data_IF_689925793877
#
_entry.id   IF_689925793877
#
_cell.length_a   1.000
_cell.length_b   1.000
_cell.length_c   1.000
_cell.angle_alpha   90.00
_cell.angle_beta   90.00
_cell.angle_gamma   90.00
#
_symmetry.space_group_name_H-M   'P 1'
#
loop_
_entity.id
_entity.type
_entity.pdbx_description
1 polymer ?
#
# COMPACT_ATOMS: atom_id res chain seq x y z
N UNK A 1 2.42 -11.08 -26.96
CA UNK A 1 3.20 -10.04 -26.98
C UNK A 1 3.43 -10.17 -25.29
N UNK A 2 4.45 -9.79 -24.62
CA UNK A 2 4.76 -10.05 -22.72
C UNK A 2 4.85 -8.70 -22.37
N UNK A 3 3.69 -8.46 -21.54
CA UNK A 3 3.75 -7.44 -20.73
C UNK A 3 4.88 -8.00 -19.62
N UNK A 4 5.47 -7.69 -19.40
CA UNK A 4 6.33 -7.38 -18.11
C UNK A 4 5.96 -6.38 -17.63
N UNK A 5 4.64 -6.67 -16.43
CA UNK A 5 4.94 -5.76 -15.41
C UNK A 5 5.92 -6.22 -14.40
N UNK A 6 6.87 -4.91 -14.13
CA UNK A 6 7.77 -4.95 -13.41
C UNK A 6 6.99 -5.15 -12.17
N UNK A 7 7.07 -6.73 -11.64
CA UNK A 7 7.29 -7.19 -10.55
C UNK A 7 8.07 -6.58 -9.79
N UNK A 8 7.57 -5.43 -8.94
CA UNK A 8 8.68 -5.03 -7.90
C UNK A 8 8.50 -6.27 -6.76
N UNK A 9 9.41 -6.73 -6.99
CA UNK A 9 10.47 -7.59 -6.35
C UNK A 9 10.36 -7.07 -4.74
N UNK A 10 8.95 -6.77 -4.16
CA UNK A 10 8.66 -7.19 -2.85
C UNK A 10 9.30 -8.69 -2.71
N UNK A 11 10.75 -8.93 -2.13
CA UNK A 11 11.28 -10.16 -2.33
C UNK A 11 10.41 -10.77 -1.94
N UNK A 12 9.58 -11.89 -2.87
CA UNK A 12 8.54 -13.07 -1.97
C UNK A 12 9.72 -14.21 -2.46
N UNK A 13 10.12 -14.38 -1.62
CA UNK A 13 11.15 -15.60 -1.46
C UNK A 13 10.34 -17.02 -1.30
N UNK A 14 10.74 -17.95 -2.28
CA UNK A 14 10.36 -18.93 -2.69
C UNK A 14 10.37 -19.76 -1.15
N UNK A 15 9.79 -20.89 -0.67
CA UNK A 15 9.42 -21.74 -0.22
C UNK A 15 9.10 -22.86 -0.39
N UNK A 16 9.60 -24.00 -0.71
CA UNK A 16 9.74 -25.53 -0.69
C UNK A 16 9.25 -26.37 0.27
N UNK A 17 8.36 -26.52 1.42
CA UNK A 17 7.72 -26.89 2.38
C UNK A 17 7.73 -28.67 1.74
N UNK A 18 8.56 -29.21 1.65
CA UNK A 18 8.86 -30.83 1.63
C UNK A 18 7.66 -31.32 3.37
N UNK A 19 6.88 -31.83 3.08
CA UNK A 19 5.82 -32.07 4.38
C UNK A 19 6.78 -33.60 4.19
N UNK A 20 7.50 -34.12 5.07
CA UNK A 20 7.23 -35.11 5.64
C UNK A 20 6.05 -36.04 6.68
N UNK A 21 5.28 -36.53 5.81
CA UNK A 21 4.35 -36.89 6.48
C UNK A 21 4.70 -38.13 7.48
N UNK A 22 4.67 -38.22 8.47
CA UNK A 22 4.89 -39.85 9.77
C UNK A 22 3.60 -39.78 10.75
N UNK A 23 3.06 -40.87 9.52
CA UNK A 23 1.57 -41.23 10.71
C UNK A 23 2.05 -42.14 12.20
N UNK A 24 1.32 -41.90 12.95
CA UNK A 24 1.08 -41.98 14.32
C UNK A 24 0.07 -42.70 14.87
N UNK A 25 -0.44 -43.54 14.75
CA UNK A 25 -2.22 -43.35 15.47
C UNK A 25 -1.95 -43.76 16.94
N UNK A 26 -2.43 -43.27 17.49
CA UNK A 26 -2.99 -43.62 18.82
C UNK A 26 -4.03 -42.90 19.60
N UNK A 27 -5.33 -44.50 19.47
CA UNK A 27 -6.43 -43.93 20.31
C UNK A 27 -6.29 -43.72 21.75
N UNK A 28 -7.13 -42.67 21.97
CA UNK A 28 -7.40 -42.73 23.37
C UNK A 28 -8.99 -42.29 23.42
N UNK A 29 -9.60 -43.30 24.20
CA UNK A 29 -10.90 -43.38 24.63
C UNK A 29 -11.38 -41.93 25.28
N UNK A 30 -13.27 -42.16 24.63
CA UNK A 30 -13.81 -41.26 25.67
C UNK A 30 -14.03 -41.83 27.29
N UNK A 31 -14.28 -40.27 28.14
CA UNK A 31 -15.31 -40.83 29.70
C UNK A 31 -15.43 -39.34 30.14
N UNK A 32 -16.53 -39.54 30.12
CA UNK A 32 -18.01 -38.77 30.65
C UNK A 32 -17.08 -37.38 31.76
N UNK A 33 -17.62 -36.31 31.57
CA UNK A 33 -17.98 -35.88 33.45
C UNK A 33 -18.76 -34.34 32.65
N UNK A 34 -20.18 -34.76 33.71
CA UNK A 34 -20.90 -33.88 34.08
C UNK A 34 -21.08 -32.44 34.20
N UNK A 35 -22.31 -32.41 33.65
CA UNK A 35 -23.61 -30.62 33.68
C UNK A 35 -23.33 -30.46 34.79
N UNK A 36 -22.85 -29.18 35.47
CA UNK A 36 -23.48 -28.36 36.39
C UNK A 36 -24.19 -27.07 35.76
N UNK A 37 -25.54 -26.84 36.12
CA UNK A 37 -26.24 -25.77 36.02
C UNK A 37 -25.87 -24.64 37.13
N UNK A 38 -25.97 -23.85 36.73
CA UNK A 38 -25.40 -22.28 37.37
C UNK A 38 -26.56 -21.41 37.19
N UNK A 39 -27.53 -21.39 37.80
CA UNK A 39 -28.86 -20.66 37.85
C UNK A 39 -28.52 -19.25 38.47
N UNK A 40 -28.47 -18.03 37.98
CA UNK A 40 -28.80 -17.09 38.63
C UNK A 40 -29.30 -15.64 38.12
N UNK A 41 -30.78 -15.54 38.54
CA UNK A 41 -31.67 -14.49 38.26
C UNK A 41 -30.91 -13.05 38.69
N UNK A 42 -31.33 -12.28 37.58
CA UNK A 42 -30.39 -11.31 37.62
C UNK A 42 -31.87 -10.25 36.97
N UNK A 43 -31.85 -9.08 37.84
CA UNK A 43 -33.08 -8.32 37.92
C UNK A 43 -33.16 -7.05 36.31
N UNK A 44 -33.91 -7.20 35.91
CA UNK A 44 -34.24 -6.23 34.91
C UNK A 44 -33.74 -4.56 35.70
N UNK A 45 -32.84 -3.92 34.82
CA UNK A 45 -32.53 -2.73 34.89
C UNK A 45 -32.77 -1.83 33.91
N UNK A 46 -33.86 -0.96 33.60
CA UNK A 46 -34.14 -0.02 32.31
C UNK A 46 -32.88 0.69 32.35
N UNK A 47 -32.28 0.30 31.15
CA UNK A 47 -31.22 1.75 30.73
C UNK A 47 -31.93 2.78 29.67
N UNK A 48 -32.19 3.53 29.62
CA UNK A 48 -32.37 4.73 29.06
C UNK A 48 -31.69 5.00 27.77
N UNK A 49 -32.44 4.87 26.39
CA UNK A 49 -31.38 4.68 25.16
C UNK A 49 -31.47 6.48 25.09
N UNK A 50 -29.66 6.98 25.15
CA UNK A 50 -29.37 7.82 24.95
C UNK A 50 -29.33 8.26 23.11
N UNK A 51 -30.01 8.82 22.10
CA UNK A 51 -30.09 9.21 21.23
C UNK A 51 -28.73 9.89 21.08
N UNK A 52 -27.78 9.26 20.52
CA UNK A 52 -26.50 9.51 19.82
C UNK A 52 -27.13 10.70 18.52
N UNK A 53 -27.07 12.22 19.09
CA UNK A 53 -26.57 12.74 18.01
C UNK A 53 -25.93 13.05 17.08
N UNK A 54 -25.52 12.29 16.10
CA UNK A 54 -24.30 12.85 14.94
C UNK A 54 -24.15 14.40 14.58
N UNK A 55 -23.75 14.95 15.46
CA UNK A 55 -22.98 16.19 14.86
C UNK A 55 -22.37 16.21 13.83
N UNK A 56 -22.73 16.33 12.84
CA UNK A 56 -22.04 16.97 11.35
C UNK A 56 -21.00 17.93 11.39
N UNK A 57 -19.79 17.55 11.93
CA UNK A 57 -18.88 18.94 11.91
C UNK A 57 -18.93 19.63 10.75
N UNK A 58 -18.95 20.94 10.94
CA UNK A 58 -19.50 21.63 9.12
C UNK A 58 -17.87 21.63 8.60
N UNK A 59 -17.41 21.06 7.63
CA UNK A 59 -16.62 21.91 6.49
C UNK A 59 -16.43 23.11 7.11
N UNK A 60 -15.50 24.20 7.61
CA UNK A 60 -15.42 25.11 7.25
C UNK A 60 -14.66 25.24 5.51
N UNK A 61 -16.04 26.04 4.96
CA UNK A 61 -15.49 25.81 3.58
C UNK A 61 -14.85 27.04 3.35
N UNK A 62 -13.00 27.13 3.58
CA UNK A 62 -12.56 28.50 3.07
C UNK A 62 -13.00 29.16 2.28
N UNK A 63 -13.57 30.65 2.32
CA UNK A 63 -13.71 31.46 0.99
C UNK A 63 -12.82 32.20 0.29
N UNK A 64 -12.17 31.73 -0.71
CA UNK A 64 -11.47 32.16 -1.70
C UNK A 64 -10.46 31.50 -2.26
N UNK A 65 -10.39 29.49 -2.78
CA UNK A 65 -9.76 29.26 -3.51
C UNK A 65 -10.90 28.80 -4.37
N UNK A 66 -11.49 28.83 -5.60
CA UNK A 66 -12.05 28.31 -6.38
C UNK A 66 -11.13 26.84 -6.66
N UNK A 67 -11.50 25.63 -5.85
CA UNK A 67 -11.26 24.37 -6.66
C UNK A 67 -11.74 23.91 -7.89
N UNK A 68 -10.76 23.31 -8.90
CA UNK A 68 -11.32 23.06 -9.96
C UNK A 68 -11.49 21.09 -8.78
N UNK A 69 -12.30 20.85 -9.71
CA UNK A 69 -12.47 19.20 -8.75
C UNK A 69 -11.56 18.76 -9.47
N UNK A 70 -10.50 18.11 -9.23
CA UNK A 70 -9.29 17.22 -10.27
C UNK A 70 -9.64 15.74 -9.96
N UNK A 71 -10.51 15.76 -8.49
CA UNK A 71 -10.44 14.14 -8.38
C UNK A 71 -10.72 13.01 -9.40
N UNK A 72 -11.69 13.54 -10.27
CA UNK A 72 -12.40 12.89 -11.51
C UNK A 72 -11.45 12.50 -11.99
N UNK A 73 -11.00 13.44 -12.84
CA UNK A 73 -10.05 13.19 -13.65
C UNK A 73 -8.98 12.35 -13.40
N UNK A 74 -8.23 12.19 -11.81
CA UNK A 74 -7.48 11.00 -11.40
C UNK A 74 -7.63 10.02 -10.86
N UNK A 75 -8.93 9.85 -10.76
CA UNK A 75 -9.52 8.27 -10.80
C UNK A 75 -9.87 7.33 -12.22
N UNK A 76 -9.89 8.73 -13.38
CA UNK A 76 -10.37 8.27 -14.89
C UNK A 76 -8.45 7.62 -14.88
N UNK A 77 -7.95 8.29 -14.79
CA UNK A 77 -6.53 8.44 -15.37
C UNK A 77 -5.97 7.11 -14.77
N UNK A 78 -6.41 6.35 -13.81
CA UNK A 78 -5.93 4.75 -13.09
C UNK A 78 -6.40 3.75 -14.04
N UNK A 79 -8.05 4.17 -14.79
CA UNK A 79 -9.11 3.06 -15.55
C UNK A 79 -8.52 3.32 -16.82
N UNK A 80 -7.83 4.47 -17.65
CA UNK A 80 -7.12 4.48 -18.54
C UNK A 80 -5.88 3.58 -18.91
N UNK A 81 -5.05 3.61 -17.72
CA UNK A 81 -3.60 2.62 -17.98
C UNK A 81 -3.70 1.33 -18.14
N UNK A 82 -5.08 1.18 -17.02
CA UNK A 82 -5.31 -0.51 -17.76
C UNK A 82 -6.18 -1.20 -19.13
N UNK A 83 -6.32 0.01 -19.41
CA UNK A 83 -7.09 -0.43 -20.71
C UNK A 83 -6.57 -0.14 -21.96
N UNK A 84 -4.52 0.35 -21.76
CA UNK A 84 -3.73 0.57 -22.79
C UNK A 84 -3.07 -0.57 -23.12
N UNK A 85 -3.69 -1.12 -24.37
CA UNK A 85 -2.88 -2.44 -24.92
C UNK A 85 -1.60 -1.62 -25.37
N UNK A 86 -0.48 -2.41 -23.91
CA UNK A 86 0.96 -2.08 -24.21
C UNK A 86 1.53 -1.79 -25.89
N UNK A 87 1.89 -0.79 -26.27
CA UNK A 87 2.96 -0.59 -26.66
C UNK A 87 4.25 -1.14 -26.51
N UNK A 88 4.62 -1.93 -26.90
CA UNK A 88 6.12 -2.74 -26.73
C UNK A 88 7.38 -1.86 -26.91
N UNK A 89 7.23 -1.07 -25.53
CA UNK A 89 8.95 -0.62 -25.73
C UNK A 89 9.37 -1.35 -24.67
N UNK A 90 10.67 -1.63 -24.85
CA UNK A 90 11.63 -2.50 -24.21
C UNK A 90 11.59 -1.99 -22.60
N UNK A 91 11.22 -2.67 -21.63
CA UNK A 91 11.24 -2.74 -20.37
C UNK A 91 12.59 -2.54 -19.91
N UNK A 92 13.27 -1.41 -19.39
CA UNK A 92 14.43 -1.23 -18.72
C UNK A 92 14.87 -1.64 -17.61
N UNK A 93 15.72 -1.86 -17.22
CA UNK A 93 16.39 -2.45 -16.06
C UNK A 93 15.80 -0.90 -15.30
N UNK A 94 15.38 -0.66 -13.92
CA UNK A 94 15.33 0.40 -13.18
C UNK A 94 16.59 0.93 -12.82
N UNK A 95 16.99 2.13 -13.32
CA UNK A 95 18.46 2.86 -13.24
C UNK A 95 18.11 4.08 -12.59
N UNK A 96 18.85 3.77 -11.58
CA UNK A 96 18.62 4.88 -10.29
C UNK A 96 19.62 6.04 -11.37
N UNK A 97 18.83 7.63 -10.48
CA UNK A 97 19.76 8.17 -11.04
C UNK A 97 20.58 9.33 -9.98
N UNK A 98 19.62 9.89 -8.95
CA UNK A 98 20.19 10.85 -7.97
C UNK A 98 19.45 10.56 -6.70
N UNK A 99 20.04 10.03 -5.22
CA UNK A 99 19.23 10.21 -4.48
C UNK A 99 19.72 11.42 -3.54
N UNK A 100 18.62 12.08 -2.81
CA UNK A 100 18.75 13.45 -1.95
C UNK A 100 18.53 12.55 -0.48
N UNK A 101 18.71 13.49 0.04
CA UNK A 101 18.71 13.80 1.56
C UNK A 101 17.19 15.00 1.92
N UNK A 102 16.16 13.91 2.69
CA UNK A 102 15.56 14.95 3.37
C UNK A 102 15.33 15.36 4.50
N UNK A 103 14.94 16.65 4.59
CA UNK A 103 14.90 17.52 5.70
C UNK A 103 13.89 18.00 5.89
N UNK A 104 12.48 17.71 6.50
CA UNK A 104 10.70 18.41 6.42
C UNK A 104 10.16 18.45 4.99
N UNK A 105 10.86 19.50 4.50
CA UNK A 105 9.74 20.09 2.97
C UNK A 105 10.70 20.05 2.14
N UNK A 106 12.14 20.25 2.70
CA UNK A 106 13.94 20.51 1.61
C UNK A 106 14.21 19.28 1.36
N UNK A 107 15.04 18.93 0.37
CA UNK A 107 16.15 18.26 -0.22
C UNK A 107 17.27 18.67 -0.14
N UNK A 108 18.12 17.66 -0.42
CA UNK A 108 19.27 18.25 -0.18
C UNK A 108 20.74 17.35 -0.34
N UNK A 109 21.68 17.51 -0.74
CA UNK A 109 22.78 16.93 -0.91
C UNK A 109 22.73 15.48 -2.03
N UNK A 110 22.60 15.88 -3.67
CA UNK A 110 22.22 14.91 -4.03
C UNK A 110 23.64 13.99 -4.40
N UNK A 111 23.03 12.99 -4.44
CA UNK A 111 24.25 11.55 -4.52
C UNK A 111 24.06 11.25 -5.63
N UNK A 112 24.88 11.73 -6.90
CA UNK A 112 24.39 11.04 -8.06
C UNK A 112 25.15 9.45 -8.33
N UNK A 113 24.10 8.93 -8.90
CA UNK A 113 24.63 7.38 -9.20
C UNK A 113 25.76 7.58 -11.24
N UNK A 114 26.10 6.19 -10.99
CA UNK A 114 26.84 6.32 -12.63
C UNK A 114 25.93 6.06 -13.40
N UNK A 115 25.32 6.69 -14.62
CA UNK A 115 24.42 6.27 -15.63
C UNK A 115 25.02 6.42 -16.77
N UNK A 116 24.57 5.21 -18.08
CA UNK A 116 24.95 6.07 -19.13
C UNK A 116 24.48 7.29 -19.78
N UNK A 117 25.62 7.37 -20.65
CA UNK A 117 25.45 8.85 -21.23
C UNK A 117 23.90 9.56 -22.04
N UNK A 118 23.14 8.52 -22.57
CA UNK A 118 21.77 8.31 -22.66
C UNK A 118 20.98 9.20 -21.55
N UNK A 119 21.33 8.76 -20.50
CA UNK A 119 20.50 9.12 -18.74
C UNK A 119 21.08 10.55 -18.35
N UNK A 120 22.15 10.91 -18.83
CA UNK A 120 23.00 12.42 -17.91
C UNK A 120 21.77 13.43 -18.30
N UNK A 121 20.96 13.62 -19.28
CA UNK A 121 19.94 14.82 -19.22
C UNK A 121 18.86 14.84 -18.60
N UNK A 122 18.68 13.82 -17.77
CA UNK A 122 17.21 13.27 -16.76
C UNK A 122 18.15 12.94 -15.63
N UNK A 123 19.36 12.72 -15.22
CA UNK A 123 19.84 12.96 -13.83
C UNK A 123 20.37 14.29 -13.70
N UNK A 124 20.89 15.06 -14.34
CA UNK A 124 20.75 17.02 -14.35
C UNK A 124 19.75 17.28 -14.44
N UNK A 125 18.49 17.03 -14.40
CA UNK A 125 17.46 18.02 -14.62
C UNK A 125 16.76 17.93 -13.09
N UNK A 126 17.42 18.74 -12.12
CA UNK A 126 17.34 19.12 -10.92
C UNK A 126 16.13 19.90 -10.86
N UNK A 127 15.50 20.76 -11.71
CA UNK A 127 14.56 21.40 -11.76
C UNK A 127 13.12 20.36 -11.76
N UNK A 128 13.10 19.62 -12.82
CA UNK A 128 11.82 18.25 -12.73
C UNK A 128 11.96 17.80 -11.36
N UNK A 129 13.18 17.14 -10.57
CA UNK A 129 13.36 16.67 -9.29
C UNK A 129 12.57 17.33 -8.24
N UNK A 130 13.30 18.26 -8.19
CA UNK A 130 12.63 19.30 -7.21
C UNK A 130 11.23 20.01 -7.27
N UNK A 131 10.57 20.13 -8.08
CA UNK A 131 9.15 20.15 -8.50
C UNK A 131 8.61 19.22 -7.97
N UNK A 132 8.89 18.06 -8.57
CA UNK A 132 8.18 16.62 -8.09
C UNK A 132 8.24 16.44 -6.58
N UNK A 133 9.60 16.67 -5.81
CA UNK A 133 9.20 16.64 -4.21
C UNK A 133 8.35 17.87 -3.92
N UNK A 134 8.68 19.03 -4.12
CA UNK A 134 7.79 20.17 -3.61
C UNK A 134 6.21 19.76 -3.90
N UNK A 135 6.15 19.24 -4.99
CA UNK A 135 4.38 18.60 -5.29
C UNK A 135 4.38 17.74 -4.32
N UNK A 136 5.12 16.84 -3.85
CA UNK A 136 4.41 15.83 -2.83
C UNK A 136 4.58 16.28 -1.33
N UNK A 137 5.68 17.15 -1.20
CA UNK A 137 5.61 17.78 0.15
C UNK A 137 4.60 18.60 1.00
N UNK A 138 4.54 19.72 -0.30
CA UNK A 138 2.89 20.18 -0.39
C UNK A 138 1.69 19.38 -0.63
N UNK A 139 1.08 18.18 -0.74
CA UNK A 139 0.21 17.35 -0.78
C UNK A 139 0.38 16.55 0.47
N UNK A 140 1.24 15.60 0.95
CA UNK A 140 1.23 15.38 1.91
C UNK A 140 1.70 15.74 3.45
N UNK A 141 1.04 16.00 4.12
CA UNK A 141 1.31 17.10 5.77
C UNK A 141 2.68 16.37 6.18
N UNK A 142 3.66 17.41 6.35
CA UNK A 142 4.59 16.97 7.44
C UNK A 142 5.15 16.01 8.32
N UNK A 143 4.38 16.12 8.75
CA UNK A 143 4.18 15.22 10.36
C UNK A 143 3.79 14.27 9.80
N UNK A 144 2.90 13.68 8.80
CA UNK A 144 2.42 12.10 8.01
C UNK A 144 3.29 11.76 7.26
N UNK A 145 4.83 12.54 6.70
CA UNK A 145 5.50 12.16 6.06
C UNK A 145 7.10 11.94 6.86
N UNK A 146 7.22 11.75 8.56
CA UNK A 146 8.34 12.20 9.21
C UNK A 146 9.15 10.45 8.76
N UNK A 147 8.67 9.44 8.42
CA UNK A 147 9.84 8.80 8.13
C UNK A 147 10.80 8.48 7.03
N UNK A 148 9.99 9.85 5.81
CA UNK A 148 11.11 9.83 4.59
C UNK A 148 11.85 10.33 5.15
N UNK A 149 12.84 9.67 4.82
CA UNK A 149 15.05 10.71 5.13
C UNK A 149 15.59 10.39 3.56
N UNK A 150 15.09 9.82 2.84
CA UNK A 150 15.68 9.87 1.54
C UNK A 150 14.72 9.88 0.07
N UNK A 151 14.80 11.00 -1.13
CA UNK A 151 13.90 11.16 -1.70
C UNK A 151 14.74 10.73 -3.25
N UNK A 152 14.72 9.56 -4.05
CA UNK A 152 15.41 8.83 -5.16
C UNK A 152 15.16 9.34 -6.26
N UNK A 153 15.34 9.34 -7.34
CA UNK A 153 14.96 9.47 -8.85
C UNK A 153 15.79 8.32 -9.36
N UNK A 154 14.54 7.24 -10.00
CA UNK A 154 15.25 6.50 -11.11
C UNK A 154 14.76 7.38 -12.54
N UNK A 155 15.09 5.97 -13.38
CA UNK A 155 14.05 5.56 -14.42
C UNK A 155 14.67 4.26 -15.00
N UNK A 156 12.72 3.93 -15.46
CA UNK A 156 12.96 2.19 -15.92
C UNK A 156 11.85 2.40 -17.71
N UNK A 157 12.01 3.95 -18.04
CA UNK A 157 11.51 4.27 -18.78
C UNK A 157 9.85 4.78 -19.06
N UNK A 158 9.25 5.00 -20.18
CA UNK A 158 7.67 5.33 -19.87
C UNK A 158 6.98 4.74 -19.96
N UNK A 159 5.63 4.83 -18.50
CA UNK A 159 4.90 3.67 -18.95
C UNK A 159 4.68 2.35 -18.00
N UNK A 160 5.77 2.68 -17.05
CA UNK A 160 6.05 1.34 -16.57
C UNK A 160 6.05 1.88 -14.73
N UNK A 161 7.21 2.14 -13.69
CA UNK A 161 6.78 1.85 -12.37
C UNK A 161 6.78 3.46 -12.50
N UNK A 162 5.93 4.15 -11.68
CA UNK A 162 5.95 5.42 -11.89
C UNK A 162 6.21 6.22 -10.80
N UNK A 163 6.31 5.47 -9.58
CA UNK A 163 6.87 5.65 -7.78
C UNK A 163 6.92 4.50 -7.20
N UNK A 164 7.67 4.32 -6.21
CA UNK A 164 7.71 3.51 -4.85
C UNK A 164 8.01 4.07 -3.78
N UNK A 165 7.73 3.42 -3.10
CA UNK A 165 8.50 3.65 -1.21
C UNK A 165 9.06 2.32 -0.77
N UNK A 166 10.47 2.42 -0.04
CA UNK A 166 11.16 1.18 0.06
C UNK A 166 11.54 1.94 1.65
N UNK A 167 12.06 0.60 2.36
CA UNK A 167 12.82 0.69 3.41
C UNK A 167 14.37 1.45 3.29
N UNK A 168 14.80 2.60 3.60
CA UNK A 168 16.40 2.47 3.14
C UNK A 168 17.14 1.75 3.80
N UNK A 169 18.45 1.73 3.11
CA UNK A 169 19.17 0.17 2.47
C UNK A 169 20.02 0.46 4.39
N UNK A 170 20.13 1.31 5.30
CA UNK A 170 20.86 1.38 6.64
C UNK A 170 19.50 1.23 7.79
N UNK A 171 18.38 1.46 7.51
CA UNK A 171 17.60 1.69 9.03
C UNK A 171 15.90 1.24 8.47
N UNK A 172 15.55 0.22 9.16
CA UNK A 172 14.14 -0.40 8.41
C UNK A 172 13.37 0.46 9.00
N UNK A 173 13.61 1.18 9.50
CA UNK A 173 12.33 2.24 10.37
C UNK A 173 11.80 3.55 9.46
N UNK A 174 13.00 3.89 8.49
CA UNK A 174 13.30 4.91 7.64
C UNK A 174 13.24 4.57 6.50
N UNK A 175 12.80 5.50 5.25
CA UNK A 175 12.12 5.54 4.06
C UNK A 175 12.46 5.93 3.17
N UNK A 176 12.54 5.71 1.66
CA UNK A 176 12.54 6.74 0.48
C UNK A 176 11.83 6.50 -0.26
N UNK A 177 11.39 7.83 -0.58
CA UNK A 177 10.08 7.44 -1.64
C UNK A 177 11.14 8.24 -3.26
N UNK A 178 10.97 7.28 -4.04
CA UNK A 178 11.73 6.78 -4.96
C UNK A 178 10.35 7.32 -6.45
N UNK A 179 10.81 7.82 -7.54
CA UNK A 179 9.99 8.56 -8.49
C UNK A 179 10.76 8.26 -9.91
N UNK A 180 10.05 7.83 -10.76
CA UNK A 180 10.58 7.36 -12.41
C UNK A 180 10.43 9.36 -12.86
N UNK A 181 11.57 9.79 -13.29
CA UNK A 181 11.07 10.80 -13.81
C UNK A 181 10.56 11.11 -15.13
N UNK A 182 10.82 10.11 -15.98
CA UNK A 182 10.06 10.11 -17.47
C UNK A 182 8.73 10.06 -17.26
N UNK A 183 7.97 9.45 -16.21
CA UNK A 183 6.72 9.96 -15.68
C UNK A 183 5.61 10.65 -15.14
N UNK A 184 7.16 12.03 -14.32
CA UNK A 184 6.65 12.73 -14.23
C UNK A 184 5.33 14.56 -14.61
N UNK A 185 5.20 14.05 -15.87
CA UNK A 185 4.68 14.80 -17.02
C UNK A 185 3.45 15.08 -16.27
N UNK A 186 2.96 13.54 -16.42
CA UNK A 186 1.02 13.55 -16.35
C UNK A 186 0.84 13.48 -15.10
N UNK A 187 0.42 14.65 -14.51
CA UNK A 187 0.40 15.34 -12.89
C UNK A 187 -1.15 14.42 -12.46
N UNK A 188 -2.13 14.06 -13.22
CA UNK A 188 -3.11 13.00 -12.81
C UNK A 188 -2.85 11.50 -12.38
N UNK A 189 -2.16 10.83 -13.36
CA UNK A 189 -1.28 9.92 -12.53
C UNK A 189 -0.60 9.93 -11.22
N UNK A 190 0.43 11.15 -11.78
CA UNK A 190 1.67 11.27 -10.67
C UNK A 190 0.57 11.84 -9.31
N UNK A 191 -0.40 12.33 -9.11
CA UNK A 191 -1.13 12.92 -7.84
C UNK A 191 -1.37 10.90 -7.35
N UNK A 192 -2.37 10.42 -8.16
CA UNK A 192 -2.88 8.98 -7.54
C UNK A 192 -1.79 8.24 -6.81
N UNK A 193 -0.85 8.12 -7.84
CA UNK A 193 0.65 7.20 -7.53
C UNK A 193 1.54 8.28 -5.82
N UNK A 194 1.50 9.07 -5.69
CA UNK A 194 1.81 9.96 -4.84
C UNK A 194 1.21 9.58 -3.69
N UNK A 195 -0.23 9.65 -3.61
CA UNK A 195 -1.31 9.14 -2.55
C UNK A 195 -1.25 7.72 -2.34
N UNK A 196 -1.04 6.89 -3.70
CA UNK A 196 -0.73 5.24 -3.22
C UNK A 196 0.22 5.20 -2.48
N UNK A 197 1.49 5.91 -2.47
CA UNK A 197 2.75 5.41 -2.08
C UNK A 197 2.53 5.88 -0.88
N UNK A 198 2.12 7.27 -0.34
CA UNK A 198 1.75 7.48 0.82
C UNK A 198 1.09 6.67 1.62
N UNK A 199 0.41 5.79 1.03
CA UNK A 199 -0.66 4.58 1.59
C UNK A 199 0.39 3.20 2.26
N UNK A 200 0.96 3.01 1.64
CA UNK A 200 2.19 2.05 1.93
C UNK A 200 3.32 2.29 3.35
N UNK A 201 3.55 4.27 3.46
CA UNK A 201 3.80 4.42 4.65
C UNK A 201 2.76 4.76 5.72
N UNK A 202 1.50 5.09 5.52
CA UNK A 202 0.48 4.77 6.50
C UNK A 202 0.69 3.17 6.97
N UNK A 203 0.65 2.72 6.24
CA UNK A 203 0.26 1.17 6.74
C UNK A 203 1.17 0.09 6.93
N UNK A 204 1.91 0.77 6.43
CA UNK A 204 3.27 -0.05 6.67
C UNK A 204 4.34 0.54 7.60
N UNK A 205 4.48 1.68 7.88
CA UNK A 205 5.33 2.42 8.37
C UNK A 205 5.44 1.74 10.11
N UNK A 206 6.66 1.99 10.60
CA UNK A 206 7.24 1.70 11.84
C UNK A 206 6.19 1.46 13.40
N UNK A 207 5.34 2.27 12.92
CA UNK A 207 3.76 2.72 14.08
C UNK A 207 3.21 1.49 13.88
N UNK A 208 2.78 0.64 12.34
CA UNK A 208 2.05 0.03 12.11
C UNK A 208 2.80 -1.41 12.21
N UNK A 209 3.53 -1.46 11.53
CA UNK A 209 4.38 -2.58 11.56
C UNK A 209 6.02 -2.57 12.25
N UNK A 210 6.12 -3.51 13.33
CA UNK A 210 7.16 -3.48 13.87
C UNK A 210 8.15 -3.97 12.90
N UNK A 211 9.56 -3.51 12.39
CA UNK A 211 10.50 -3.89 11.72
C UNK A 211 11.11 -5.13 11.94
N UNK A 212 11.53 -6.35 11.39
CA UNK A 212 12.07 -7.09 11.55
C UNK A 212 13.72 -6.91 10.75
N UNK A 213 14.82 -6.74 12.17
CA UNK A 213 16.11 -6.61 11.98
C UNK A 213 16.37 -7.83 11.03
N UNK A 214 16.26 -8.65 11.23
CA UNK A 214 16.55 -9.89 10.85
C UNK A 214 16.26 -10.48 9.02
N UNK A 215 14.86 -9.80 8.98
CA UNK A 215 14.72 -9.81 7.21
C UNK A 215 15.64 -8.76 6.97
N UNK A 216 15.22 -7.59 7.01
CA UNK A 216 15.98 -6.50 6.48
C UNK A 216 17.46 -6.72 6.33
N UNK A 217 18.11 -7.39 7.35
CA UNK A 217 19.55 -8.03 7.12
C UNK A 217 20.08 -8.82 6.51
N UNK A 218 18.94 -9.87 5.63
CA UNK A 218 19.04 -10.81 4.83
C UNK A 218 17.91 -11.20 4.23
N UNK A 219 17.47 -10.22 3.54
CA UNK A 219 16.23 -10.16 3.02
C UNK A 219 15.68 -11.12 1.80
N UNK A 220 16.82 -11.99 1.49
CA UNK A 220 16.95 -13.05 0.14
C UNK A 220 17.11 -14.44 1.09
N UNK A 221 17.28 -14.36 2.55
CA UNK A 221 17.22 -15.17 3.49
C UNK A 221 15.89 -16.07 3.36
N UNK A 222 15.25 -17.02 3.09
CA UNK A 222 13.95 -17.92 2.62
C UNK A 222 13.71 -18.33 4.50
N UNK A 223 14.68 -18.88 5.08
CA UNK A 223 14.28 -19.65 6.37
C UNK A 223 14.59 -18.57 7.38
N UNK A 224 15.16 -18.05 7.28
CA UNK A 224 14.92 -15.92 8.88
C UNK A 224 13.49 -15.45 8.03
N UNK A 225 12.80 -15.66 6.72
CA UNK A 225 11.80 -15.10 6.39
C UNK A 225 10.61 -15.90 7.44
N UNK A 226 11.08 -17.21 7.31
CA UNK A 226 9.81 -18.30 8.06
C UNK A 226 9.82 -18.20 9.39
N UNK A 227 10.77 -17.62 9.87
CA UNK A 227 11.41 -18.36 11.03
C UNK A 227 10.36 -16.69 11.75
N UNK A 228 10.66 -15.50 10.96
CA UNK A 228 9.95 -14.22 11.71
C UNK A 228 8.33 -14.42 11.44
N UNK A 229 8.18 -15.28 10.50
CA UNK A 229 6.39 -15.11 9.80
C UNK A 229 6.49 -16.28 10.63
N UNK A 230 6.57 -17.23 11.08
CA UNK A 230 6.36 -18.16 12.49
C UNK A 230 6.03 -17.45 13.72
N UNK A 231 7.01 -16.63 14.14
CA UNK A 231 7.06 -15.96 15.18
C UNK A 231 5.85 -14.62 15.60
N UNK A 232 5.61 -14.51 14.09
CA UNK A 232 4.59 -13.20 14.59
C UNK A 232 3.10 -13.80 14.84
N UNK A 233 2.28 -13.33 15.46
CA UNK A 233 0.91 -13.96 15.70
C UNK A 233 -0.07 -13.10 15.28
N UNK A 234 0.41 -11.50 14.55
CA UNK A 234 -0.59 -11.18 13.74
C UNK A 234 -0.24 -11.12 11.80
N UNK A 235 -0.78 -10.60 10.94
CA UNK A 235 -0.09 -10.14 9.83
C UNK A 235 0.88 -9.88 9.37
N UNK A 236 2.14 -10.43 8.69
CA UNK A 236 3.29 -10.29 8.51
C UNK A 236 3.34 -9.47 6.77
N UNK A 237 3.52 -8.41 6.55
CA UNK A 237 3.68 -7.86 5.24
C UNK A 237 5.00 -7.75 4.43
N UNK A 238 5.84 -8.65 4.95
CA UNK A 238 7.57 -8.45 4.43
C UNK A 238 7.92 -7.98 5.77
N UNK A 239 8.07 -6.80 5.71
CA UNK A 239 8.93 -5.54 6.60
C UNK A 239 9.19 -6.21 7.90
N UNK A 240 8.09 -6.83 8.54
CA UNK A 240 8.24 -7.28 9.59
C UNK A 240 6.65 -7.63 10.32
N UNK A 241 6.60 -8.06 11.94
CA UNK A 241 5.26 -8.53 12.22
C UNK A 241 4.14 -7.15 12.70
N UNK A 242 3.01 -7.36 11.82
CA UNK A 242 2.36 -6.00 12.26
C UNK A 242 1.81 -5.85 13.31
N UNK A 243 1.66 -4.72 14.10
CA UNK A 243 1.33 -4.45 15.75
C UNK A 243 -0.02 -4.75 15.42
N UNK A 244 -1.13 -5.30 16.39
CA UNK A 244 -2.33 -6.13 16.35
C UNK A 244 -3.35 -4.92 16.27
N UNK A 245 -2.71 -3.68 16.39
CA UNK A 245 -4.32 -2.62 16.35
C UNK A 245 -3.83 -1.66 15.25
N UNK A 246 -2.89 -2.20 14.13
CA UNK A 246 -2.61 -0.92 12.73
C UNK A 246 -3.61 -1.29 11.99
N UNK A 247 -3.34 -0.84 10.97
CA UNK A 247 -4.40 -0.44 9.64
C UNK A 247 -4.60 -1.84 8.93
N UNK A 248 -3.09 -2.24 8.39
CA UNK A 248 -2.82 -3.18 7.98
C UNK A 248 -3.12 -4.71 8.34
N UNK A 249 -3.16 -5.03 9.53
CA UNK A 249 -3.66 -6.00 10.56
C UNK A 249 -4.89 -6.40 10.50
N UNK A 250 -5.79 -5.01 10.74
CA UNK A 250 -7.01 -5.01 10.67
C UNK A 250 -7.43 -5.17 9.32
N UNK A 251 -7.23 -4.43 8.42
CA UNK A 251 -7.83 -5.03 7.00
C UNK A 251 -7.54 -6.09 6.53
N UNK A 252 -6.26 -6.76 6.81
CA UNK A 252 -6.14 -8.11 6.65
C UNK A 252 -7.12 -9.06 6.81
N UNK A 253 -7.26 -8.78 8.35
CA UNK A 253 -8.45 -9.90 9.52
C UNK A 253 -9.36 -9.66 8.70
N UNK A 254 -10.23 -8.53 8.38
CA UNK A 254 -11.53 -8.67 7.76
C UNK A 254 -11.78 -8.48 6.28
N UNK A 255 -10.79 -8.63 5.82
CA UNK A 255 -10.65 -8.93 3.75
C UNK A 255 -9.75 -9.95 3.54
N UNK A 256 -9.12 -10.46 3.46
CA UNK A 256 -8.11 -11.78 3.08
C UNK A 256 -8.19 -12.69 3.68
N UNK A 257 -8.60 -12.99 5.02
CA UNK A 257 -8.34 -14.47 6.05
C UNK A 257 -8.79 -15.65 4.91
N UNK A 258 -10.04 -15.11 3.96
CA UNK A 258 -10.40 -16.19 3.23
C UNK A 258 -9.79 -16.56 1.69
N UNK A 259 -8.99 -15.51 1.26
CA UNK A 259 -8.40 -15.65 -0.19
C UNK A 259 -7.18 -15.39 -0.11
N UNK A 260 -6.18 -15.30 1.11
CA UNK A 260 -5.14 -14.73 1.20
C UNK A 260 -3.72 -16.39 0.74
N UNK A 261 -4.62 -17.80 1.36
CA UNK A 261 -3.95 -18.83 0.84
C UNK A 261 -3.89 -19.24 -1.13
N UNK A 262 -4.77 -18.65 -1.23
CA UNK A 262 -5.15 -18.89 -2.50
C UNK A 262 -4.12 -17.96 -3.61
N UNK A 263 -4.17 -16.63 -2.94
CA UNK A 263 -2.80 -15.36 -3.73
C UNK A 263 -1.74 -15.57 -2.99
N UNK A 264 -1.02 -16.11 -1.72
CA UNK A 264 0.46 -16.91 -1.91
C UNK A 264 0.55 -17.71 -3.07
N UNK A 265 -0.12 -18.88 -3.23
CA UNK A 265 -0.02 -19.85 -4.48
C UNK A 265 0.64 -19.37 -5.27
N UNK A 266 -0.26 -18.19 -5.81
CA UNK A 266 0.26 -16.80 -6.97
C UNK A 266 2.22 -16.62 -6.79
N UNK A 267 1.90 -15.81 -5.38
CA UNK A 267 2.95 -15.36 -4.79
C UNK A 267 4.54 -16.34 -5.37
N UNK A 268 4.25 -17.74 -5.10
CA UNK A 268 5.16 -18.91 -5.29
C UNK A 268 5.47 -19.23 -6.72
N UNK A 269 4.99 -19.08 -7.64
CA UNK A 269 4.84 -18.89 -8.82
C UNK A 269 5.79 -18.56 -9.81
N UNK A 270 7.29 -19.43 -10.31
CA UNK A 270 8.23 -18.73 -10.75
C UNK A 270 8.08 -18.28 -12.17
N UNK A 271 7.04 -19.20 -12.63
CA UNK A 271 7.13 -18.99 -14.06
C UNK A 271 6.34 -17.27 -14.20
N UNK A 272 6.68 -16.30 -14.93
CA UNK A 272 6.33 -14.63 -14.86
C UNK A 272 4.90 -15.18 -15.71
N UNK A 273 4.51 -16.01 -16.85
CA UNK A 273 3.78 -15.84 -17.41
C UNK A 273 2.47 -16.69 -17.29
N UNK A 274 2.93 -17.48 -16.39
CA UNK A 274 2.01 -18.31 -14.86
C UNK A 274 1.58 -17.76 -14.09
N UNK A 275 2.02 -17.09 -13.81
CA UNK A 275 1.80 -16.20 -12.44
C UNK A 275 1.21 -14.96 -12.71
N UNK A 276 1.37 -14.74 -13.71
CA UNK A 276 0.36 -13.01 -14.42
C UNK A 276 -0.67 -13.78 -14.94
N UNK A 277 -0.93 -15.12 -15.46
CA UNK A 277 -2.05 -15.83 -15.94
C UNK A 277 -2.85 -16.01 -14.38
N UNK A 278 -2.30 -16.52 -13.35
CA UNK A 278 -3.08 -17.10 -12.00
C UNK A 278 -3.40 -15.77 -11.37
N UNK A 279 -2.69 -14.45 -11.47
CA UNK A 279 -3.17 -13.17 -10.73
C UNK A 279 -4.48 -13.04 -11.57
N UNK A 280 -4.89 -13.19 -12.68
CA UNK A 280 -5.42 -12.38 -13.48
C UNK A 280 -7.22 -13.59 -13.54
N UNK A 281 -7.01 -14.79 -13.39
CA UNK A 281 -7.43 -15.71 -13.10
C UNK A 281 -8.28 -15.11 -11.45
N UNK A 282 -7.32 -15.26 -10.50
CA UNK A 282 -7.74 -14.90 -9.17
C UNK A 282 -8.76 -13.43 -8.82
N UNK A 283 -7.98 -12.17 -10.14
CA UNK A 283 -9.22 -11.13 -9.93
C UNK A 283 -10.21 -11.15 -10.57
N UNK A 284 -10.27 -12.20 -11.60
CA UNK A 284 -11.39 -12.51 -12.30
C UNK A 284 -12.34 -13.19 -10.96
N UNK A 285 -12.32 -13.88 -10.56
CA UNK A 285 -12.81 -14.92 -9.72
C UNK A 285 -13.40 -13.79 -8.66
N UNK A 286 -12.64 -12.64 -8.12
CA UNK A 286 -12.87 -11.94 -7.06
C UNK A 286 -13.34 -10.29 -7.32
N UNK A 287 -13.67 -10.36 -8.40
CA UNK A 287 -13.53 -8.76 -9.04
C UNK A 287 -14.13 -7.88 -8.40
N UNK A 288 -15.50 -8.00 -7.44
CA UNK A 288 -16.10 -7.28 -6.56
C UNK A 288 -15.46 -6.98 -4.94
N UNK A 289 -14.38 -7.67 -5.27
CA UNK A 289 -13.56 -7.89 -4.01
C UNK A 289 -12.99 -6.56 -4.14
N UNK A 290 -12.25 -6.02 -5.45
CA UNK A 290 -11.23 -5.13 -5.52
C UNK A 290 -11.51 -3.58 -6.09
N UNK A 291 -11.05 -2.57 -6.15
CA UNK A 291 -11.22 -1.50 -6.64
C UNK A 291 -10.47 -0.98 -7.82
N UNK A 292 -9.24 -2.08 -7.67
CA UNK A 292 -8.19 -1.89 -9.47
C UNK A 292 -8.43 -3.22 -9.15
N UNK A 293 -7.81 -4.16 -10.72
CA UNK A 293 -6.87 -5.15 -10.61
C UNK A 293 -5.80 -5.04 -9.99
N UNK A 294 -4.84 -4.16 -10.10
CA UNK A 294 -3.44 -4.04 -9.06
C UNK A 294 -4.16 -4.10 -7.89
N UNK A 295 -4.92 -4.02 -6.99
CA UNK A 295 -5.48 -4.29 -5.69
C UNK A 295 -5.34 -5.70 -5.29
N UNK A 296 -5.87 -6.42 -6.49
CA UNK A 296 -5.83 -7.93 -6.02
C UNK A 296 -4.39 -8.51 -6.15
N UNK A 297 -2.93 -8.07 -6.64
CA UNK A 297 -1.74 -8.41 -6.28
C UNK A 297 -1.24 -9.02 -4.87
N UNK A 298 -1.94 -8.29 -3.88
CA UNK A 298 -1.91 -8.94 -2.31
C UNK A 298 -2.45 -7.70 -1.46
N UNK A 299 -2.25 -8.25 0.34
CA UNK A 299 -3.20 -7.20 0.88
C UNK A 299 -2.23 -6.03 1.32
N UNK A 300 -1.15 -5.40 1.02
CA UNK A 300 -0.21 -4.50 0.96
C UNK A 300 -0.84 -3.12 0.14
N UNK A 301 -1.01 -3.95 -1.50
CA UNK A 301 -1.59 -3.18 -2.81
C UNK A 301 -3.00 -2.59 -2.60
N UNK A 302 -4.08 -4.25 -2.12
CA UNK A 302 -5.03 -3.60 -1.95
C UNK A 302 -5.29 -2.62 -0.76
N UNK A 303 -4.91 -2.68 0.38
CA UNK A 303 -4.68 -1.57 1.36
C UNK A 303 -4.86 0.16 0.37
N UNK A 304 -3.61 -0.19 0.02
CA UNK A 304 -3.18 1.24 -0.72
C UNK A 304 -3.78 1.55 -1.60
N UNK A 305 -4.34 0.61 -2.67
CA UNK A 305 -5.29 1.07 -3.95
C UNK A 305 -6.73 1.81 -3.14
N UNK A 306 -7.04 1.08 -2.00
CA UNK A 306 -8.40 1.01 -1.24
C UNK A 306 -8.40 2.26 -0.67
N UNK A 307 -7.09 3.01 0.04
CA UNK A 307 -6.47 4.29 0.52
C UNK A 307 -6.60 5.26 -1.01
N UNK A 308 -6.07 5.20 -1.78
CA UNK A 308 -6.48 6.36 -2.83
C UNK A 308 -7.36 6.31 -3.24
N UNK A 309 -7.97 5.18 -3.49
CA UNK A 309 -9.58 5.49 -3.83
C UNK A 309 -10.78 5.98 -2.34
N UNK A 310 -10.23 6.21 -1.26
CA UNK A 310 -10.70 6.86 0.21
C UNK A 310 -10.53 8.13 -0.37
N UNK A 311 -8.78 8.53 -0.58
CA UNK A 311 -8.68 10.04 -0.83
C UNK A 311 -9.34 10.05 -2.22
N UNK A 312 -9.45 9.99 -3.12
CA UNK A 312 -9.39 11.26 -4.27
C UNK A 312 -10.74 10.54 -5.15
N UNK A 313 -11.45 9.68 -4.01
CA UNK A 313 -13.11 8.82 -4.83
C UNK A 313 -13.92 9.44 -3.77
N UNK A 314 -15.26 9.48 -4.57
CA UNK A 314 -16.41 9.49 -3.42
C UNK A 314 -16.75 8.80 -2.70
N UNK A 315 -17.70 9.40 -1.20
CA UNK A 315 -17.68 7.97 0.04
C UNK A 315 -18.53 6.71 -1.10
N UNK A 316 -18.45 5.32 -0.89
CA UNK A 316 -18.93 4.59 -1.27
C UNK A 316 -20.53 4.67 -1.11
N UNK A 317 -21.46 4.58 -2.08
CA UNK A 317 -22.70 4.20 -1.09
C UNK A 317 -23.47 2.33 -1.73
N UNK A 318 -22.56 1.89 -2.33
CA UNK A 318 -22.59 -0.05 -2.31
C UNK A 318 -22.18 -0.77 -0.95
N UNK A 319 -22.61 -1.47 -1.52
CA UNK A 319 -22.30 -3.20 -0.29
C UNK A 319 -21.21 -3.85 -0.64
N UNK A 320 -20.86 -3.92 -1.96
CA UNK A 320 -19.65 -4.52 -2.63
C UNK A 320 -18.31 -4.66 -1.40
N UNK A 321 -18.05 -6.00 -1.64
CA UNK A 321 -16.67 -6.09 -0.72
C UNK A 321 -15.52 -5.16 -0.94
N UNK A 322 -15.25 -4.55 -2.19
CA UNK A 322 -14.64 -3.17 -3.20
C UNK A 322 -15.04 -1.84 -2.15
N UNK A 323 -16.28 -1.19 -1.89
CA UNK A 323 -16.62 -0.59 -1.29
C UNK A 323 -16.53 -0.41 0.42
N UNK A 324 -16.49 -1.68 0.75
CA UNK A 324 -16.20 -1.98 2.35
C UNK A 324 -15.11 -1.48 2.79
N UNK A 325 -14.09 -1.99 1.58
CA UNK A 325 -12.40 -1.74 1.54
C UNK A 325 -12.43 -0.21 1.73
N UNK A 326 -12.92 0.13 0.78
CA UNK A 326 -12.99 2.07 0.93
C UNK A 326 -13.51 2.89 1.94
N UNK A 327 -14.43 2.28 2.55
CA UNK A 327 -14.86 2.74 4.08
C UNK A 327 -14.47 2.23 4.72
N UNK A 328 -13.84 1.07 5.19
CA UNK A 328 -12.73 1.11 6.39
C UNK A 328 -12.27 1.67 6.60
N UNK A 329 -11.99 2.74 6.08
CA UNK A 329 -10.97 3.89 6.72
C UNK A 329 -11.91 5.36 7.19
N UNK A 330 -13.06 5.01 7.04
CA UNK A 330 -14.35 6.39 7.16
C UNK A 330 -14.33 5.53 8.86
N UNK A 331 -13.86 4.46 9.46
CA UNK A 331 -14.03 4.37 10.82
C UNK A 331 -13.44 5.07 11.62
N UNK A 332 -11.79 5.76 10.75
CA UNK A 332 -10.92 5.89 11.83
C UNK A 332 -10.80 7.68 11.70
N UNK A 333 -11.15 8.43 12.42
CA UNK A 333 -11.51 9.62 12.49
C UNK A 333 -10.18 10.42 11.97
N UNK A 334 -9.27 9.92 12.14
CA UNK A 334 -7.55 10.32 12.11
C UNK A 334 -7.18 10.62 10.61
N UNK A 335 -8.17 9.48 9.82
CA UNK A 335 -8.01 9.13 8.78
C UNK A 335 -9.02 10.00 7.68
N UNK A 336 -10.02 10.46 8.70
CA UNK A 336 -11.14 11.06 7.61
C UNK A 336 -10.45 12.64 7.86
N UNK A 337 -9.87 13.15 8.77
CA UNK A 337 -8.86 13.94 8.77
C UNK A 337 -8.24 14.50 8.05
N UNK A 338 -7.42 13.57 7.82
CA UNK A 338 -6.07 13.25 6.80
C UNK A 338 -6.12 13.39 5.21
N UNK A 339 -7.49 12.74 5.05
CA UNK A 339 -8.02 13.00 4.16
C UNK A 339 -8.64 14.22 3.25
N UNK A 340 -9.26 15.38 4.45
CA UNK A 340 -9.77 16.10 4.22
C UNK A 340 -8.42 17.57 4.15
N UNK A 341 -7.37 16.94 4.53
CA UNK A 341 -5.84 18.11 4.78
C UNK A 341 -5.45 17.85 3.19
N UNK A 342 -5.77 16.46 2.88
CA UNK A 342 -4.93 16.23 1.20
C UNK A 342 -5.17 16.76 0.36
N UNK A 343 -6.91 16.29 0.59
CA UNK A 343 -7.60 17.27 -0.81
C UNK A 343 -7.58 18.71 -0.68
N UNK A 344 -7.77 19.22 0.40
CA UNK A 344 -7.09 21.00 0.75
C UNK A 344 -6.20 21.43 0.14
N UNK A 345 -4.99 20.47 0.38
CA UNK A 345 -3.38 20.52 -0.43
C UNK A 345 -3.58 20.53 -1.89
N UNK A 346 -4.17 19.35 -2.14
CA UNK A 346 -4.36 18.97 -3.24
C UNK A 346 -5.02 19.97 -4.55
N UNK A 347 -6.08 20.70 -3.78
CA UNK A 347 -6.84 22.56 -4.07
C UNK A 347 -6.06 23.27 -4.66
N UNK A 348 -4.81 23.48 -3.71
CA UNK A 348 -4.00 24.40 -4.18
C UNK A 348 -2.70 23.96 -4.48
N UNK A 349 -2.01 22.87 -4.56
CA UNK A 349 -0.64 22.52 -5.20
C UNK A 349 -0.92 22.05 -6.73
N UNK A 350 -2.35 21.37 -7.18
CA UNK A 350 -2.21 20.70 -8.18
C UNK A 350 -2.16 22.08 -9.38
N UNK A 351 -0.72 21.62 -10.08
CA UNK A 351 -0.51 22.86 -11.36
C UNK A 351 -2.04 22.97 -12.42
N UNK A 352 -2.51 23.95 -12.87
CA UNK A 352 -3.72 24.94 -13.34
C UNK A 352 -3.18 25.01 -14.96
#
# INVERSE_FOLDING_TARGET
>A
MKRLISLFFMLTLLLAVQACADLGDEEVDASEVATEEFVTDVAAEEAATEEAVSTEVPVEVIEGAVCVDVTGPIIESVNAVSESDGGSETVLEETPLVTYVVSGDEISDPALETVPSELEDQQLDEATQQQVWEYYAALIPAENRNTIVEYSVFTDGVDNTLAMVTQTKTDPAAWSLQVDIADTANYYSLTYTLVHEYGHLLTLGPDQVTPSEAVFNDPENVDVLNEEVAACPDYFPGEGCSNPDSYINAFYNQFWTEIYEENQEISYEQDPDLNQQMLTEFYDKYQDQFVTEYAATNPEEDITESWAFFVLGDKPTGDSIADQKVLFFYNYPELVELRSAILGNLCTAFPQ
#
